data_IF_313504436563
#
_entry.id   IF_313504436563
#
_cell.length_a   1.000
_cell.length_b   1.000
_cell.length_c   1.000
_cell.angle_alpha   90.00
_cell.angle_beta   90.00
_cell.angle_gamma   90.00
#
_symmetry.space_group_name_H-M   'P 1'
#
loop_
_entity.id
_entity.type
_entity.pdbx_description
1 polymer ?
#
# COMPACT_ATOMS: atom_id res chain seq x y z
N UNK A 1 -23.82 21.37 -12.64
CA UNK A 1 -24.15 20.27 -12.06
C UNK A 1 -23.95 19.01 -11.96
N UNK A 2 -24.06 18.64 -13.88
CA UNK A 2 -23.76 17.49 -14.34
C UNK A 2 -22.30 16.97 -14.60
N UNK A 3 -21.18 17.71 -14.58
CA UNK A 3 -19.89 17.60 -14.66
C UNK A 3 -19.60 17.43 -13.01
N UNK A 4 -20.14 17.90 -12.15
CA UNK A 4 -19.76 17.06 -10.65
C UNK A 4 -20.69 15.89 -10.37
N UNK A 5 -21.61 15.77 -10.94
CA UNK A 5 -21.99 14.05 -10.82
C UNK A 5 -21.22 12.69 -10.85
N UNK A 6 -20.75 13.63 -12.38
CA UNK A 6 -19.94 12.39 -13.58
C UNK A 6 -18.23 11.96 -12.23
N UNK A 7 -17.61 13.37 -12.37
CA UNK A 7 -16.82 13.07 -11.41
C UNK A 7 -16.33 12.60 -10.05
N UNK A 8 -17.76 12.55 -9.07
CA UNK A 8 -17.78 11.85 -8.39
C UNK A 8 -18.27 10.47 -8.13
N UNK A 9 -19.23 10.49 -9.51
CA UNK A 9 -18.89 8.69 -10.05
C UNK A 9 -17.57 8.51 -10.19
N UNK A 10 -16.88 9.03 -10.86
CA UNK A 10 -15.54 8.49 -11.55
C UNK A 10 -14.79 8.02 -10.34
N UNK A 11 -14.84 9.49 -9.50
CA UNK A 11 -13.50 8.86 -7.96
C UNK A 11 -14.19 7.71 -7.35
N UNK A 12 -15.86 7.51 -7.12
CA UNK A 12 -15.54 6.24 -6.55
C UNK A 12 -15.35 5.12 -7.22
N UNK A 13 -15.97 5.25 -8.40
CA UNK A 13 -15.59 3.72 -9.29
C UNK A 13 -14.02 3.69 -9.13
N UNK A 14 -13.06 4.69 -9.15
CA UNK A 14 -11.48 4.58 -8.75
C UNK A 14 -11.24 3.99 -7.48
N UNK A 15 -12.14 4.50 -6.54
CA UNK A 15 -11.80 3.92 -5.16
C UNK A 15 -11.97 2.35 -4.92
N UNK A 16 -12.88 2.09 -6.08
CA UNK A 16 -13.16 0.82 -5.71
C UNK A 16 -12.56 -0.78 -6.73
N UNK A 17 -12.04 0.29 -7.76
CA UNK A 17 -11.51 -0.03 -8.79
C UNK A 17 -10.51 -1.44 -8.74
N UNK A 18 -9.94 -1.18 -7.66
CA UNK A 18 -8.97 -2.41 -6.84
C UNK A 18 -9.36 -3.32 -7.21
N UNK A 19 -10.54 -3.49 -6.06
CA UNK A 19 -11.40 -4.75 -5.97
C UNK A 19 -11.76 -5.12 -6.91
N UNK A 20 -12.25 -4.36 -8.21
CA UNK A 20 -13.06 -5.10 -9.38
C UNK A 20 -12.36 -5.68 -10.70
N UNK A 21 -11.18 -5.27 -10.11
CA UNK A 21 -10.31 -5.11 -11.48
C UNK A 21 -9.11 -6.79 -10.96
N UNK A 22 -8.82 -6.51 -9.56
CA UNK A 22 -8.03 -7.29 -8.12
C UNK A 22 -8.96 -8.61 -8.56
N UNK A 23 -10.28 -8.75 -8.46
CA UNK A 23 -10.74 -9.88 -8.22
C UNK A 23 -11.04 -10.81 -9.34
N UNK A 24 -11.59 -9.78 -10.79
CA UNK A 24 -11.33 -10.34 -11.81
C UNK A 24 -10.06 -11.11 -12.50
N UNK A 25 -8.94 -10.55 -11.91
CA UNK A 25 -7.34 -10.88 -12.51
C UNK A 25 -7.24 -12.50 -11.38
N UNK A 26 -8.11 -12.24 -10.21
CA UNK A 26 -8.42 -13.49 -9.15
C UNK A 26 -8.95 -15.06 -9.61
N UNK A 27 -9.74 -14.65 -10.86
CA UNK A 27 -10.05 -15.82 -11.69
C UNK A 27 -8.88 -16.93 -12.24
N UNK A 28 -7.62 -16.14 -12.55
CA UNK A 28 -6.06 -16.50 -12.86
C UNK A 28 -5.29 -17.02 -12.03
N UNK A 29 -5.48 -16.77 -10.91
CA UNK A 29 -4.31 -16.52 -9.32
C UNK A 29 -4.10 -17.93 -9.70
N UNK A 30 -2.65 -18.20 -9.20
CA UNK A 30 -1.85 -18.83 -8.98
C UNK A 30 -1.89 -20.05 -7.62
N UNK A 31 -2.50 -19.61 -7.42
CA UNK A 31 -3.07 -20.77 -5.59
C UNK A 31 -4.42 -21.70 -5.95
N UNK A 32 -4.81 -21.28 -7.60
CA UNK A 32 -6.24 -22.06 -7.47
C UNK A 32 -5.08 -23.15 -9.08
N UNK A 33 -5.29 -24.87 -8.68
CA UNK A 33 -4.41 -25.69 -8.89
C UNK A 33 -4.33 -25.91 -10.94
N UNK A 34 -5.50 -25.25 -11.11
CA UNK A 34 -5.52 -25.40 -12.95
C UNK A 34 -4.75 -24.05 -13.48
N UNK A 35 -4.61 -23.10 -12.64
CA UNK A 35 -4.26 -21.50 -13.52
C UNK A 35 -2.23 -21.58 -13.23
N UNK A 36 -1.45 -21.12 -14.06
CA UNK A 36 -0.40 -20.56 -14.46
C UNK A 36 0.39 -19.72 -13.74
N UNK A 37 1.28 -19.84 -13.22
CA UNK A 37 1.95 -18.82 -12.75
C UNK A 37 2.66 -17.85 -13.66
N UNK A 38 2.91 -18.19 -14.53
CA UNK A 38 3.30 -16.98 -15.71
C UNK A 38 2.18 -16.47 -16.47
N UNK A 39 0.86 -16.72 -16.46
CA UNK A 39 -0.15 -16.38 -17.45
C UNK A 39 -1.01 -15.10 -15.77
N UNK A 40 -0.82 -15.58 -15.05
CA UNK A 40 -0.82 -14.62 -13.68
C UNK A 40 -0.13 -13.16 -14.08
N UNK A 41 0.90 -13.37 -13.96
CA UNK A 41 1.93 -12.24 -14.07
C UNK A 41 2.10 -11.71 -15.61
N UNK A 42 1.92 -12.17 -16.41
CA UNK A 42 1.32 -11.35 -17.63
C UNK A 42 0.15 -10.99 -17.66
N UNK A 43 -0.84 -11.34 -17.37
CA UNK A 43 -2.13 -10.70 -17.30
C UNK A 43 -1.80 -8.98 -16.54
N UNK A 44 -1.34 -9.28 -15.05
CA UNK A 44 -1.07 -8.55 -14.19
C UNK A 44 -0.19 -7.22 -15.43
N UNK A 45 0.30 -7.64 -15.77
CA UNK A 45 1.63 -7.05 -16.49
C UNK A 45 0.59 -6.00 -17.62
N UNK A 46 -0.06 -6.71 -18.45
CA UNK A 46 -0.57 -5.87 -19.55
C UNK A 46 -1.35 -4.92 -18.97
N UNK A 47 -2.08 -5.33 -17.37
CA UNK A 47 -2.98 -4.28 -16.91
C UNK A 47 -2.03 -2.93 -16.16
N UNK A 48 -1.70 -3.42 -15.31
CA UNK A 48 -0.19 -2.24 -15.09
C UNK A 48 0.23 -1.43 -16.17
N UNK A 49 0.62 -2.27 -17.61
CA UNK A 49 0.84 -1.09 -18.68
C UNK A 49 0.17 -0.73 -19.36
N UNK A 50 -1.02 -1.04 -19.03
CA UNK A 50 -2.37 -0.21 -19.57
C UNK A 50 -2.61 0.96 -19.04
N UNK A 51 -2.91 0.70 -17.42
CA UNK A 51 -3.15 1.70 -16.25
C UNK A 51 -2.26 2.67 -16.49
N UNK A 52 -0.51 2.65 -16.42
CA UNK A 52 0.06 3.17 -16.27
C UNK A 52 0.04 4.42 -17.39
N UNK A 53 -0.05 3.85 -18.37
CA UNK A 53 0.05 4.47 -19.82
C UNK A 53 -1.43 5.49 -19.67
N UNK A 54 -2.43 5.01 -19.70
CA UNK A 54 -3.65 6.39 -19.39
C UNK A 54 -3.21 7.09 -18.46
N UNK A 55 -2.37 6.73 -17.14
CA UNK A 55 -2.13 7.47 -16.12
C UNK A 55 -1.14 8.36 -16.73
N UNK A 56 -0.11 8.31 -17.65
CA UNK A 56 0.76 9.24 -18.50
C UNK A 56 0.57 10.01 -19.36
N UNK A 57 -0.51 9.52 -19.95
CA UNK A 57 -1.32 10.03 -21.27
C UNK A 57 -2.24 11.33 -19.97
N UNK A 58 -2.92 10.88 -19.15
CA UNK A 58 -3.66 12.41 -18.07
C UNK A 58 -2.25 13.14 -17.56
N UNK A 59 -1.30 13.00 -17.40
CA UNK A 59 -0.50 13.73 -16.80
C UNK A 59 0.03 15.11 -18.24
N UNK A 60 -0.15 14.31 -19.10
CA UNK A 60 0.28 15.33 -20.35
C UNK A 60 -0.54 16.31 -20.64
N UNK A 61 -1.87 15.71 -20.96
CA UNK A 61 -3.06 16.94 -20.81
C UNK A 61 -3.44 17.72 -19.39
N UNK A 62 -2.88 17.13 -18.52
CA UNK A 62 -3.21 18.26 -17.16
C UNK A 62 -1.86 18.04 -16.43
N UNK A 63 -0.53 19.00 -16.72
CA UNK A 63 0.55 18.87 -16.23
C UNK A 63 0.67 19.80 -14.84
N UNK A 64 -0.26 19.97 -13.86
CA UNK A 64 0.41 20.53 -12.55
C UNK A 64 0.65 20.17 -12.02
N UNK A 65 1.47 20.59 -11.02
CA UNK A 65 2.69 19.84 -10.35
C UNK A 65 2.40 18.70 -8.81
N UNK A 66 1.11 19.14 -8.90
CA UNK A 66 0.21 18.54 -7.69
C UNK A 66 -0.09 17.07 -8.61
N UNK A 67 -0.29 17.15 -9.72
CA UNK A 67 -1.02 16.13 -10.24
C UNK A 67 -0.06 15.33 -10.51
N UNK A 68 1.25 15.84 -10.79
CA UNK A 68 2.34 14.41 -10.66
C UNK A 68 2.35 13.98 -10.00
N UNK A 69 2.60 14.27 -8.28
CA UNK A 69 2.36 13.80 -7.09
C UNK A 69 1.11 12.77 -6.62
N UNK A 70 0.19 13.52 -7.03
CA UNK A 70 -1.13 11.90 -7.48
C UNK A 70 -0.66 11.29 -7.77
N UNK A 71 -0.60 11.04 -9.26
CA UNK A 71 0.15 10.34 -10.01
C UNK A 71 0.72 8.80 -9.54
N UNK A 72 1.80 9.08 -8.99
CA UNK A 72 2.86 8.37 -8.34
C UNK A 72 2.02 7.63 -7.20
N UNK A 73 1.23 7.96 -6.72
CA UNK A 73 0.21 7.36 -5.90
C UNK A 73 -0.78 6.82 -5.70
N UNK A 74 -1.64 7.07 -7.29
CA UNK A 74 -2.30 6.12 -8.22
C UNK A 74 -2.22 4.99 -8.95
N UNK A 75 -0.76 5.49 -9.26
CA UNK A 75 -0.24 4.14 -9.83
C UNK A 75 0.57 2.96 -9.17
N UNK A 76 0.04 2.91 -7.51
CA UNK A 76 -0.01 1.87 -6.15
C UNK A 76 -1.07 1.02 -6.63
N UNK A 77 -1.88 1.60 -7.73
CA UNK A 77 -2.98 0.09 -7.93
C UNK A 77 -2.51 -0.72 -8.74
N UNK A 78 -0.84 -0.25 -9.57
CA UNK A 78 -0.34 -1.40 -9.87
C UNK A 78 0.12 -2.72 -9.30
N UNK A 79 0.73 -2.71 -8.35
CA UNK A 79 0.80 -3.50 -7.13
C UNK A 79 0.08 -4.00 -6.52
N UNK A 80 -1.39 -2.89 -5.75
CA UNK A 80 -2.55 -3.53 -4.96
C UNK A 80 -3.32 -4.40 -5.67
N UNK A 81 -3.21 -4.27 -7.42
CA UNK A 81 -4.04 -5.21 -8.25
C UNK A 81 -3.81 -6.43 -8.01
N UNK A 82 -2.32 -6.58 -8.17
CA UNK A 82 -1.52 -7.87 -7.74
C UNK A 82 -1.29 -8.49 -6.91
N UNK A 83 -1.54 -7.94 -5.80
CA UNK A 83 -1.67 -8.24 -4.46
C UNK A 83 -2.93 -8.99 -4.11
N UNK A 84 -4.27 -8.30 -4.95
CA UNK A 84 -6.07 -8.50 -4.33
C UNK A 84 -6.00 -9.62 -5.21
N UNK A 85 -5.43 -9.29 -6.53
CA UNK A 85 -6.05 -10.75 -7.91
C UNK A 85 -5.35 -12.44 -6.82
N UNK A 86 -4.23 -12.12 -6.12
CA UNK A 86 -3.61 -13.54 -5.82
C UNK A 86 -5.14 -14.22 -4.84
N UNK A 87 -5.81 -13.69 -4.17
CA UNK A 87 -7.41 -14.28 -3.39
C UNK A 87 -6.98 -14.80 -2.30
N UNK A 88 -5.41 -14.90 -2.27
CA UNK A 88 -5.17 -15.80 -0.39
C UNK A 88 -4.45 -14.79 0.14
N UNK A 89 -5.01 -14.94 1.06
CA UNK A 89 -3.96 -14.16 2.63
C UNK A 89 -2.33 -14.82 2.55
N UNK A 90 -1.01 -14.66 2.71
CA UNK A 90 0.26 -15.08 3.07
C UNK A 90 0.15 -16.30 3.48
N UNK A 91 0.64 -17.58 3.12
CA UNK A 91 0.47 -18.71 3.80
C UNK A 91 2.07 -18.98 4.36
N UNK A 92 2.10 -18.85 5.49
CA UNK A 92 2.65 -18.84 6.72
C UNK A 92 2.89 -20.58 7.47
N UNK A 93 2.50 -21.49 6.38
CA UNK A 93 2.70 -23.04 6.78
C UNK A 93 3.51 -23.87 6.16
N UNK A 94 4.07 -24.76 6.20
CA UNK A 94 4.83 -25.83 5.30
C UNK A 94 4.43 -25.95 4.30
N UNK A 95 3.19 -25.62 3.88
CA UNK A 95 2.32 -25.94 2.56
C UNK A 95 2.82 -24.87 1.44
N UNK A 96 3.60 -23.27 1.56
CA UNK A 96 4.17 -22.56 1.01
C UNK A 96 5.00 -23.08 0.40
N UNK A 97 6.55 -23.99 1.10
CA UNK A 97 7.20 -24.94 -0.11
C UNK A 97 7.26 -25.55 -0.66
N UNK A 98 6.08 -25.68 -1.05
CA UNK A 98 5.73 -26.33 -2.44
C UNK A 98 5.57 -25.25 -3.40
N UNK A 99 4.86 -24.22 -3.41
CA UNK A 99 5.13 -23.14 -4.15
C UNK A 99 5.97 -21.93 -3.66
N UNK A 100 7.11 -21.45 -3.29
CA UNK A 100 7.47 -20.38 -2.56
C UNK A 100 7.49 -19.56 -3.88
N UNK A 101 7.50 -19.26 -4.85
CA UNK A 101 7.42 -18.63 -5.88
C UNK A 101 6.39 -17.43 -5.82
N UNK A 102 5.04 -17.63 -5.35
CA UNK A 102 3.80 -17.64 -5.01
C UNK A 102 3.79 -16.24 -3.66
N UNK A 103 4.29 -16.80 -3.13
CA UNK A 103 4.76 -15.33 -2.07
C UNK A 103 5.70 -14.40 -1.99
N UNK A 104 7.05 -15.43 -3.25
CA UNK A 104 7.94 -14.13 -3.71
C UNK A 104 7.36 -13.03 -4.73
N UNK A 105 5.97 -13.65 -5.83
CA UNK A 105 5.52 -12.73 -6.02
C UNK A 105 4.87 -11.40 -5.49
N UNK A 106 4.16 -11.83 -4.36
CA UNK A 106 3.37 -11.21 -3.26
C UNK A 106 4.09 -10.19 -2.70
N UNK A 107 5.55 -10.10 -2.39
CA UNK A 107 6.68 -9.32 -1.81
C UNK A 107 7.13 -8.63 -2.57
N UNK A 108 7.19 -9.31 -3.91
CA UNK A 108 7.71 -8.43 -4.93
C UNK A 108 6.78 -7.41 -5.29
N UNK A 109 5.42 -7.74 -5.46
CA UNK A 109 5.14 -6.30 -5.55
C UNK A 109 4.44 -5.43 -4.72
N UNK A 110 4.67 -5.52 -2.82
CA UNK A 110 5.23 -4.72 -1.88
C UNK A 110 5.92 -4.11 -2.18
N UNK A 111 6.86 -4.96 -3.14
CA UNK A 111 8.06 -4.51 -3.07
C UNK A 111 8.31 -3.22 -4.20
N UNK A 112 7.74 -2.92 -5.31
CA UNK A 112 7.34 -2.13 -6.28
C UNK A 112 6.29 -1.27 -5.64
N UNK A 113 5.58 -1.44 -4.96
CA UNK A 113 4.77 -0.05 -3.93
C UNK A 113 5.84 0.34 -3.36
N UNK A 114 6.85 0.20 -2.34
CA UNK A 114 7.38 0.46 -1.95
C UNK A 114 8.76 1.62 -2.99
N UNK A 115 9.19 1.40 -3.80
CA UNK A 115 10.00 1.77 -4.50
C UNK A 115 8.97 3.00 -5.51
N UNK A 116 7.27 2.79 -5.68
CA UNK A 116 6.91 4.10 -5.88
C UNK A 116 6.74 5.20 -4.76
N UNK A 117 6.58 4.48 -4.09
CA UNK A 117 6.73 5.34 -2.09
C UNK A 117 7.48 6.07 -2.18
N UNK A 118 9.00 5.72 -2.53
CA UNK A 118 9.81 5.97 -2.11
C UNK A 118 10.59 7.74 -2.95
N UNK A 119 9.83 7.14 -4.78
CA UNK A 119 10.01 8.32 -5.84
C UNK A 119 9.06 9.19 -5.00
N UNK A 120 7.89 8.81 -5.37
CA UNK A 120 6.81 9.88 -4.25
C UNK A 120 7.56 10.61 -3.52
N UNK A 121 8.04 10.26 -2.22
CA UNK A 121 9.09 10.73 -1.20
C UNK A 121 10.06 11.89 -1.53
N UNK A 122 10.56 11.56 -2.45
CA UNK A 122 11.62 12.49 -3.74
C UNK A 122 10.94 13.55 -4.13
N UNK A 123 9.56 13.22 -4.61
CA UNK A 123 9.01 14.91 -5.63
C UNK A 123 7.95 15.29 -4.31
N UNK A 124 7.59 14.73 -2.86
CA UNK A 124 7.32 15.32 -2.20
C UNK A 124 7.99 16.55 -1.42
N UNK A 125 9.17 15.62 -1.19
CA UNK A 125 9.78 17.06 -0.49
C UNK A 125 11.18 17.72 -1.79
N UNK A 126 10.96 17.57 -2.69
CA UNK A 126 11.85 18.49 -3.86
C UNK A 126 10.78 19.29 -4.45
N UNK A 127 9.31 19.05 -4.19
CA UNK A 127 8.62 20.07 -4.52
C UNK A 127 8.44 21.59 -4.15
N UNK A 128 8.85 22.79 -4.90
CA UNK A 128 8.94 24.07 -4.54
C UNK A 128 7.30 24.63 -3.97
N UNK A 129 6.21 23.42 -3.75
CA UNK A 129 4.80 23.96 -3.64
C UNK A 129 4.44 23.29 -2.40
N UNK A 130 5.56 22.87 -1.37
CA UNK A 130 5.48 21.95 -0.05
C UNK A 130 5.98 23.35 0.38
N UNK A 131 4.90 24.10 1.19
CA UNK A 131 4.72 25.12 1.85
C UNK A 131 4.61 24.49 3.26
N UNK A 132 5.65 24.08 4.30
CA UNK A 132 5.70 23.56 5.41
C UNK A 132 7.11 24.46 6.71
N UNK A 133 6.91 24.68 7.46
CA UNK A 133 8.26 25.06 8.51
C UNK A 133 9.18 24.51 8.69
N UNK A 134 10.19 24.98 8.56
CA UNK A 134 11.48 24.18 8.13
C UNK A 134 11.70 22.98 8.87
N UNK A 135 11.40 23.15 10.36
CA UNK A 135 11.38 22.09 11.88
C UNK A 135 10.48 20.81 11.34
N UNK A 136 9.29 21.30 10.90
CA UNK A 136 8.00 20.39 10.41
C UNK A 136 8.67 19.37 9.40
N UNK A 137 9.16 19.59 8.52
CA UNK A 137 9.70 19.56 6.83
C UNK A 137 10.99 18.38 7.32
N UNK A 138 11.89 18.61 8.54
CA UNK A 138 12.94 17.88 9.05
C UNK A 138 12.11 16.26 9.72
N UNK A 139 10.86 17.20 10.50
CA UNK A 139 10.43 16.04 11.30
C UNK A 139 9.63 14.72 10.30
N UNK A 140 9.53 15.41 9.01
CA UNK A 140 8.21 14.64 7.81
C UNK A 140 9.31 13.77 6.76
N UNK A 141 10.60 14.48 7.04
CA UNK A 141 11.60 13.85 6.24
C UNK A 141 11.95 12.41 6.71
N UNK A 142 12.00 12.86 8.26
CA UNK A 142 12.46 11.68 9.01
C UNK A 142 11.40 10.11 9.09
N UNK A 143 10.01 10.97 9.58
CA UNK A 143 8.93 9.88 9.66
C UNK A 143 9.00 8.96 8.21
N UNK A 144 8.88 10.11 7.27
CA UNK A 144 8.44 9.35 5.97
C UNK A 144 9.98 8.13 5.51
N UNK A 145 11.13 8.76 5.74
CA UNK A 145 12.13 8.07 5.35
C UNK A 145 12.07 6.53 6.32
N UNK A 146 11.80 6.38 7.39
CA UNK A 146 11.44 5.39 8.24
C UNK A 146 10.30 4.93 8.41
N UNK A 147 9.33 5.17 7.61
CA UNK A 147 8.36 4.66 6.68
C UNK A 147 8.24 4.00 5.86
N UNK A 148 9.49 4.20 4.82
CA UNK A 148 9.66 3.76 3.50
C UNK A 148 10.82 2.70 3.81
N UNK A 149 12.01 2.93 4.89
CA UNK A 149 12.76 1.75 5.25
C UNK A 149 12.41 0.66 5.64
N UNK A 150 11.11 0.86 6.71
CA UNK A 150 10.13 -0.34 6.80
C UNK A 150 9.25 -1.17 5.93
N UNK A 151 8.88 -0.55 4.93
CA UNK A 151 8.31 -1.14 3.69
C UNK A 151 9.64 -1.74 2.55
N UNK A 152 10.57 -1.47 2.99
CA UNK A 152 12.09 -2.49 2.57
C UNK A 152 12.52 -3.27 2.92
N UNK A 153 12.50 -3.26 4.84
CA UNK A 153 12.56 -4.20 5.59
C UNK A 153 11.36 -5.46 5.48
N UNK A 154 10.14 -4.54 5.36
CA UNK A 154 9.10 -5.99 5.25
C UNK A 154 9.33 -6.90 4.13
N UNK A 155 9.76 -6.24 2.80
CA UNK A 155 9.51 -6.68 1.83
C UNK A 155 10.86 -7.75 2.16
N UNK A 156 12.09 -7.32 2.28
CA UNK A 156 12.84 -8.88 2.83
C UNK A 156 13.19 -9.83 3.38
N UNK A 157 12.31 -9.10 4.57
CA UNK A 157 11.79 -10.34 5.52
C UNK A 157 10.94 -10.99 5.42
N UNK A 158 9.88 -10.74 4.58
CA UNK A 158 8.69 -12.16 4.42
C UNK A 158 8.93 -12.29 3.16
N UNK A 159 9.80 -11.94 1.88
CA UNK A 159 10.35 -12.85 0.68
C UNK A 159 11.00 -13.47 0.98
N UNK A 160 11.68 -13.40 2.36
CA UNK A 160 13.24 -14.42 2.34
C UNK A 160 12.52 -15.76 3.36
N UNK A 161 11.26 -15.81 3.69
CA UNK A 161 10.48 -16.69 5.10
C UNK A 161 10.28 -17.85 3.95
N UNK A 162 10.01 -17.97 2.91
CA UNK A 162 10.15 -19.45 2.44
C UNK A 162 11.66 -19.93 2.59
N UNK A 163 12.60 -19.80 2.51
CA UNK A 163 13.65 -20.12 2.36
C UNK A 163 14.60 -20.19 4.08
N UNK A 164 14.17 -19.33 4.88
CA UNK A 164 14.26 -19.23 5.95
C UNK A 164 13.92 -20.76 6.39
N UNK A 165 12.46 -20.77 6.58
CA UNK A 165 11.65 -21.65 6.91
C UNK A 165 12.31 -23.48 6.32
N UNK A 166 12.37 -23.46 5.14
CA UNK A 166 13.52 -24.02 4.78
C UNK A 166 14.55 -24.66 5.43
N UNK A 167 15.35 -23.61 5.26
CA UNK A 167 16.98 -23.81 6.04
C UNK A 167 16.27 -24.29 7.85
N UNK A 168 15.28 -23.88 8.18
CA UNK A 168 15.16 -24.39 9.32
C UNK A 168 14.68 -25.98 9.88
N UNK A 169 14.06 -26.13 8.98
CA UNK A 169 13.52 -27.54 8.74
C UNK A 169 14.98 -28.83 8.41
N UNK A 170 15.83 -27.73 7.38
CA UNK A 170 16.97 -28.77 7.15
C UNK A 170 17.95 -29.22 8.48
N UNK A 171 17.94 -28.39 9.70
CA UNK A 171 18.66 -28.63 10.62
C UNK A 171 17.93 -29.27 11.54
N UNK A 172 16.84 -30.10 11.02
CA UNK A 172 16.05 -31.02 12.45
C UNK A 172 14.97 -30.16 12.85
N UNK A 173 14.96 -28.95 13.34
CA UNK A 173 13.96 -28.15 14.27
C UNK A 173 12.79 -28.26 13.77
N UNK A 174 11.81 -28.03 14.63
CA UNK A 174 10.32 -28.34 14.28
C UNK A 174 9.84 -26.71 13.88
N UNK A 175 8.86 -27.11 12.49
CA UNK A 175 8.44 -26.66 12.17
C UNK A 175 7.22 -25.77 12.68
N UNK A 176 6.53 -26.01 13.49
CA UNK A 176 5.66 -25.22 13.99
C UNK A 176 6.40 -24.36 15.28
N UNK A 177 7.68 -24.31 15.08
CA UNK A 177 8.77 -23.35 16.32
C UNK A 177 9.00 -22.16 15.56
N UNK A 178 8.81 -22.71 14.35
CA UNK A 178 9.76 -21.45 13.08
C UNK A 178 8.45 -19.80 13.18
N UNK A 179 7.60 -20.03 13.72
CA UNK A 179 7.35 -18.38 13.02
C UNK A 179 6.96 -17.95 14.61
N UNK A 180 7.67 -18.52 15.80
CA UNK A 180 7.66 -17.65 16.66
C UNK A 180 9.09 -17.45 17.26
N UNK A 181 10.22 -18.23 16.61
CA UNK A 181 11.70 -17.74 16.26
C UNK A 181 11.97 -16.54 15.09
N UNK A 182 11.14 -16.75 14.23
CA UNK A 182 11.26 -15.81 13.02
C UNK A 182 10.97 -14.49 13.45
N UNK A 183 9.51 -14.47 13.85
CA UNK A 183 9.27 -13.36 14.53
C UNK A 183 8.96 -12.90 15.87
N UNK A 184 10.05 -13.27 16.36
CA UNK A 184 10.51 -12.57 17.94
C UNK A 184 9.51 -11.39 18.30
N UNK A 185 9.65 -10.91 19.32
CA UNK A 185 9.15 -9.86 20.07
C UNK A 185 10.39 -8.49 19.76
N UNK A 186 11.19 -8.49 19.54
CA UNK A 186 12.17 -7.78 18.68
C UNK A 186 11.55 -7.55 17.06
N UNK A 187 11.38 -8.52 16.46
CA UNK A 187 10.84 -7.93 14.80
C UNK A 187 9.59 -7.87 15.16
N UNK A 188 8.67 -7.99 15.52
CA UNK A 188 7.75 -7.18 16.35
C UNK A 188 7.15 -5.98 16.20
N UNK A 189 8.25 -5.81 17.56
CA UNK A 189 8.46 -4.14 17.86
C UNK A 189 8.65 -3.35 16.56
N UNK A 190 9.33 -3.72 15.50
CA UNK A 190 9.94 -3.42 14.62
C UNK A 190 8.63 -3.01 13.63
N UNK A 191 8.28 -3.85 13.48
CA UNK A 191 7.13 -3.63 12.33
C UNK A 191 6.22 -2.88 13.26
N UNK A 192 5.66 -3.14 14.24
CA UNK A 192 5.15 -2.31 14.87
C UNK A 192 5.32 -0.68 14.60
N UNK A 193 6.68 -0.15 15.12
CA UNK A 193 6.92 1.13 14.73
C UNK A 193 7.16 1.76 13.61
N UNK A 194 7.21 0.74 12.46
CA UNK A 194 7.11 1.13 11.43
C UNK A 194 5.07 1.46 10.86
N UNK A 195 4.29 0.27 11.32
CA UNK A 195 3.35 1.03 10.99
C UNK A 195 2.71 1.90 11.79
N UNK A 196 3.25 2.24 12.70
CA UNK A 196 3.12 3.67 13.34
C UNK A 196 3.58 4.92 12.65
N UNK A 197 4.79 4.84 11.84
CA UNK A 197 5.56 5.88 11.47
C UNK A 197 4.64 5.79 9.92
N UNK A 198 4.01 4.88 9.22
CA UNK A 198 3.53 4.71 8.18
C UNK A 198 2.17 5.66 8.33
N UNK A 199 1.34 5.38 9.48
CA UNK A 199 0.08 5.68 9.22
C UNK A 199 0.03 7.52 9.95
N UNK A 200 1.27 7.75 10.66
CA UNK A 200 1.34 9.01 11.03
C UNK A 200 1.63 9.61 10.00
N UNK A 201 2.59 9.03 8.70
CA UNK A 201 2.85 9.59 7.68
C UNK A 201 1.56 9.94 6.44
N UNK A 202 0.38 9.17 6.31
CA UNK A 202 -0.88 9.34 5.77
C UNK A 202 -1.35 10.55 6.61
N UNK A 203 -1.70 10.11 7.62
CA UNK A 203 -2.69 11.22 8.42
C UNK A 203 -2.01 12.26 8.38
N UNK A 204 -0.96 13.00 7.85
CA UNK A 204 -0.33 14.28 7.98
C UNK A 204 -0.39 14.22 6.34
N UNK A 205 0.10 13.64 5.29
CA UNK A 205 -0.21 13.87 4.26
C UNK A 205 -1.67 14.11 3.94
N UNK A 206 -2.70 13.34 4.41
CA UNK A 206 -4.30 13.24 3.73
C UNK A 206 -4.49 15.25 4.72
N UNK A 207 -4.13 15.16 5.82
CA UNK A 207 -4.51 16.57 6.37
C UNK A 207 -4.08 18.16 5.72
N UNK A 208 -2.50 17.63 5.48
CA UNK A 208 -2.23 18.32 4.65
C UNK A 208 -2.51 19.15 3.23
N UNK A 209 -2.51 17.86 2.53
CA UNK A 209 -3.29 18.26 1.61
C UNK A 209 -5.06 18.81 1.46
N UNK A 210 -5.55 18.34 2.42
CA UNK A 210 -6.45 19.28 2.70
C UNK A 210 -6.04 20.72 2.82
N UNK A 211 -5.64 20.98 3.97
CA UNK A 211 -5.03 22.89 4.33
C UNK A 211 -4.59 23.27 2.74
N UNK A 212 -3.98 22.56 1.84
CA UNK A 212 -3.46 23.32 0.99
C UNK A 212 -5.19 23.60 -0.14
N UNK A 213 -6.25 22.88 0.22
CA UNK A 213 -7.41 22.54 -0.59
C UNK A 213 -6.63 22.14 -2.09
N UNK A 214 -5.89 20.59 -1.83
CA UNK A 214 -5.42 19.59 -3.01
C UNK A 214 -6.50 18.42 -2.83
N UNK A 215 -7.15 18.43 -2.04
CA UNK A 215 -8.33 17.23 -1.80
C UNK A 215 -9.66 17.74 -1.03
N UNK A 216 -10.82 16.89 -1.10
CA UNK A 216 -12.00 16.91 -0.72
C UNK A 216 -11.99 16.88 0.89
N UNK A 217 -12.90 17.07 1.63
CA UNK A 217 -13.28 16.80 3.10
C UNK A 217 -13.32 15.53 3.60
N UNK A 218 -13.80 14.73 2.47
CA UNK A 218 -14.06 13.16 2.50
C UNK A 218 -12.90 12.70 2.87
N UNK A 219 -11.66 12.54 2.15
CA UNK A 219 -10.61 12.16 1.56
C UNK A 219 -9.62 11.83 2.93
N UNK A 220 -9.31 13.29 4.00
CA UNK A 220 -8.82 13.11 5.09
C UNK A 220 -9.77 12.38 6.23
N UNK A 221 -11.26 12.48 6.18
CA UNK A 221 -11.97 12.13 7.11
C UNK A 221 -11.56 10.31 7.09
N UNK A 222 -11.63 10.19 5.84
CA UNK A 222 -11.57 8.26 5.26
C UNK A 222 -10.00 7.93 6.02
N UNK A 223 -9.39 8.95 4.98
CA UNK A 223 -7.61 8.01 5.49
C UNK A 223 -7.33 8.09 7.05
N UNK A 224 -7.90 9.80 7.64
CA UNK A 224 -7.32 9.43 8.59
C UNK A 224 -8.45 8.30 10.14
N UNK A 225 -9.46 8.03 9.58
CA UNK A 225 -10.41 6.70 10.10
C UNK A 225 -9.81 5.65 10.42
N UNK A 226 -9.19 5.13 8.78
CA UNK A 226 -8.40 4.07 8.45
C UNK A 226 -6.81 3.89 9.14
N UNK A 227 -6.29 5.25 8.90
CA UNK A 227 -5.20 5.33 9.57
C UNK A 227 -4.98 5.24 11.71
N UNK A 228 -6.05 5.71 12.01
CA UNK A 228 -6.36 5.44 13.27
C UNK A 228 -6.58 3.96 13.65
N UNK A 229 -7.54 3.19 12.78
CA UNK A 229 -7.56 1.62 12.97
C UNK A 229 -5.99 1.64 12.91
N UNK A 230 -5.24 1.80 11.81
CA UNK A 230 -3.82 0.96 11.98
C UNK A 230 -3.34 1.26 13.22
N UNK A 231 -2.88 2.09 13.65
CA UNK A 231 -2.55 2.61 15.02
C UNK A 231 -3.02 2.06 16.19
N UNK A 232 -4.09 1.71 16.17
CA UNK A 232 -4.93 1.00 17.30
C UNK A 232 -4.20 -0.66 17.05
N UNK A 233 -4.41 -0.93 15.93
CA UNK A 233 -3.87 -2.04 15.49
C UNK A 233 -2.97 -2.54 15.89
N UNK A 234 -1.69 -1.66 15.62
CA UNK A 234 -0.11 -1.83 16.03
C UNK A 234 0.01 -1.80 17.51
N UNK A 235 -0.61 -1.08 17.99
CA UNK A 235 -1.10 -0.82 19.63
C UNK A 235 -1.23 -2.59 20.17
N UNK A 236 -2.08 -3.00 19.91
CA UNK A 236 -2.46 -4.19 19.88
C UNK A 236 -2.18 -5.41 20.18
N UNK A 237 -1.39 -5.53 18.65
CA UNK A 237 -0.05 -6.70 18.22
C UNK A 237 1.32 -6.08 19.50
N UNK A 238 1.33 -5.21 19.61
CA UNK A 238 2.93 -4.92 20.40
C UNK A 238 2.13 -5.21 21.91
N UNK A 239 0.95 -5.20 22.07
CA UNK A 239 0.53 -5.80 23.57
C UNK A 239 0.84 -7.62 23.62
N UNK A 240 0.10 -7.82 22.42
CA UNK A 240 -0.70 -9.45 22.34
C UNK A 240 0.59 -9.96 21.82
N UNK A 241 1.24 -9.56 20.99
CA UNK A 241 2.31 -10.23 20.39
C UNK A 241 1.62 -11.28 19.06
N UNK A 242 0.80 -10.37 18.39
CA UNK A 242 -0.52 -11.16 17.48
C UNK A 242 -1.42 -12.05 18.41
N UNK A 243 -1.48 -11.99 19.32
CA UNK A 243 -2.68 -13.06 20.06
C UNK A 243 -3.74 -12.17 20.19
N UNK A 244 -4.44 -11.88 19.17
CA UNK A 244 -5.55 -10.76 19.24
C UNK A 244 -6.88 -11.40 20.47
N UNK A 245 -7.27 -10.70 21.10
CA UNK A 245 -8.50 -11.24 21.87
C UNK A 245 -9.83 -11.64 20.88
N UNK A 246 -10.41 -12.27 21.55
CA UNK A 246 -11.90 -12.88 20.41
C UNK A 246 -12.87 -11.90 20.04
N UNK A 247 -12.94 -11.52 18.89
CA UNK A 247 -13.71 -10.15 18.67
C UNK A 247 -13.03 -8.79 17.96
N UNK A 248 -11.83 -8.80 17.91
CA UNK A 248 -10.56 -8.15 17.12
C UNK A 248 -9.71 -8.45 16.35
N UNK A 249 -9.53 -10.11 15.84
CA UNK A 249 -9.26 -10.25 14.63
C UNK A 249 -9.52 -9.42 13.54
N UNK A 250 -10.43 -9.02 13.36
CA UNK A 250 -10.33 -8.04 11.96
C UNK A 250 -9.28 -7.05 12.10
N UNK A 251 -9.25 -6.28 13.00
CA UNK A 251 -7.87 -5.46 13.13
C UNK A 251 -6.62 -5.75 12.60
N UNK A 252 -6.31 -6.99 12.56
CA UNK A 252 -4.96 -7.86 11.95
C UNK A 252 -4.75 -7.10 10.15
N UNK A 253 -6.12 -6.78 9.51
CA UNK A 253 -6.13 -6.54 8.33
C UNK A 253 -5.54 -5.45 8.31
N UNK A 254 -5.29 -4.17 9.35
CA UNK A 254 -4.45 -2.65 9.15
C UNK A 254 -3.04 -3.05 9.32
N UNK A 255 -2.72 -4.35 10.12
CA UNK A 255 -1.29 -4.89 10.63
C UNK A 255 -0.48 -5.08 8.90
N UNK A 256 -1.63 -5.49 8.18
CA UNK A 256 -0.48 -6.04 6.77
C UNK A 256 -0.46 -4.89 5.87
N UNK A 257 1.06 -4.82 5.25
CA UNK A 257 1.72 -3.89 4.77
C UNK A 257 1.00 -3.05 3.60
N UNK A 258 -0.01 -4.15 3.02
CA UNK A 258 -0.55 -3.77 1.88
C UNK A 258 -1.76 -2.41 2.06
N UNK A 259 -2.05 -2.41 3.41
CA UNK A 259 -3.24 -1.37 4.02
C UNK A 259 -2.93 0.31 3.51
N UNK A 260 -1.37 0.19 4.25
CA UNK A 260 -1.23 1.24 4.61
C UNK A 260 -0.72 2.15 2.24
N UNK A 261 -0.55 1.22 1.68
CA UNK A 261 -0.45 1.42 -0.07
C UNK A 261 -2.14 1.58 -0.26
N UNK A 262 -3.18 1.01 -0.15
CA UNK A 262 -4.46 1.33 -0.43
C UNK A 262 -5.07 2.49 0.06
N UNK A 263 -4.52 3.00 0.82
CA UNK A 263 -5.17 4.32 1.89
C UNK A 263 -4.21 5.12 1.06
N UNK A 264 -2.57 5.10 1.03
CA UNK A 264 -2.07 6.15 -0.26
C UNK A 264 -2.51 6.34 -1.86
N UNK A 265 -3.04 5.27 -1.99
CA UNK A 265 -3.64 4.97 -3.10
C UNK A 265 -5.06 5.81 -3.35
N UNK A 266 -5.25 5.46 -2.57
CA UNK A 266 -7.74 6.33 -2.12
C UNK A 266 -6.76 8.24 -2.25
N UNK A 267 -5.57 8.46 -1.49
CA UNK A 267 -5.32 9.60 -1.45
C UNK A 267 -4.75 10.49 -3.06
N UNK A 268 -3.91 9.82 -3.64
CA UNK A 268 -3.83 9.76 -4.80
C UNK A 268 -5.12 9.98 -6.15
N UNK A 269 -6.49 9.19 -5.68
CA UNK A 269 -7.53 9.20 -6.52
C UNK A 269 -8.26 10.59 -6.22
N UNK A 270 -7.94 11.01 -4.79
CA UNK A 270 -8.98 11.99 -4.13
C UNK A 270 -8.06 13.22 -4.82
N UNK A 271 -6.98 13.30 -4.88
CA UNK A 271 -5.74 14.65 -5.27
C UNK A 271 -6.40 14.64 -6.98
N UNK A 272 -6.30 13.44 -7.82
CA UNK A 272 -6.84 13.34 -9.60
C UNK A 272 -8.24 14.11 -9.54
N UNK A 273 -9.12 13.55 -8.96
CA UNK A 273 -10.31 13.86 -8.95
C UNK A 273 -11.02 15.32 -8.33
N UNK A 274 -10.27 15.98 -7.66
CA UNK A 274 -10.26 17.21 -7.55
C UNK A 274 -11.22 17.86 -8.32
N UNK A 275 -12.22 18.94 -7.77
CA UNK A 275 -12.41 20.03 -8.53
C UNK A 275 -11.92 21.16 -8.13
N UNK A 276 -10.67 21.24 -9.05
CA UNK A 276 -10.30 22.52 -9.53
C UNK A 276 -11.53 23.54 -9.80
N UNK A 277 -12.37 24.71 -9.41
CA UNK A 277 -12.87 25.90 -10.22
C UNK A 277 -11.82 26.48 -11.08
N UNK A 278 -12.00 26.04 -12.37
CA UNK A 278 -11.15 26.43 -13.15
C UNK A 278 -11.27 27.37 -13.14
N UNK A 279 -9.50 28.41 -12.82
CA UNK A 279 -9.60 30.16 -13.00
C UNK A 279 -10.51 30.00 -14.37
N UNK A 280 -11.84 30.85 -14.53
CA UNK A 280 -11.95 31.59 -15.49
C UNK A 280 -10.97 32.39 -16.26
N UNK A 281 -10.43 32.00 -17.11
CA UNK A 281 -9.58 32.35 -18.15
C UNK A 281 -11.03 33.84 -18.55
N UNK A 282 -10.54 34.46 -17.84
CA UNK A 282 -10.82 36.21 -18.16
C UNK A 282 -10.02 36.47 -19.53
#
# INVERSE_FOLDING_TARGET
>A
MKKKIVLTLAALVLIILPFLIGNSIGNYSPYVEANSFQVYVLIWAIISIALTSIALLLLKYYPQSFERIGILLFLLICPILGIIGLVKAPDLSLKMLEHPEREHLRYTFLFIAALLFGVFILFLFRSSSLTIKKSTRWIMIAIFTYAFAEFIWEFNHHYSYPEALKEWISQGKNAEAFVKSYDNSTIITIGVIGRFCQFIAIIWLSVYLYRLRQINIWSPILSVFLSLLGIITATVVYITEFNFPKGFEFLMLFFIPGIPFLVLYWIGVAVLTRFRKSRVAV
#
